data_IF_788789663484
#
_entry.id   IF_788789663484
#
_cell.length_a   1.000
_cell.length_b   1.000
_cell.length_c   1.000
_cell.angle_alpha   90.00
_cell.angle_beta   90.00
_cell.angle_gamma   90.00
#
_symmetry.space_group_name_H-M   'P 1'
#
loop_
_entity.id
_entity.type
_entity.pdbx_description
1 polymer ?
#
# COMPACT_ATOMS: atom_id res chain seq x y z
N UNK A 1 -6.48 5.32 2.44
CA UNK A 1 -5.24 4.53 2.02
C UNK A 1 -5.78 3.51 2.61
N UNK A 2 -5.19 2.18 2.38
CA UNK A 2 -5.38 0.94 3.28
C UNK A 2 -3.93 0.28 3.60
N UNK A 3 -4.08 0.23 4.92
CA UNK A 3 -2.83 -1.12 5.91
C UNK A 3 -3.13 -2.37 5.77
N UNK A 4 -2.20 -2.97 5.78
CA UNK A 4 -2.43 -4.36 6.32
C UNK A 4 -1.65 -4.63 7.73
N UNK A 5 -3.05 -4.81 8.33
CA UNK A 5 -2.73 -5.48 10.12
C UNK A 5 -3.49 -6.68 10.38
N UNK A 6 -2.64 -7.74 11.32
CA UNK A 6 -3.68 -8.82 11.49
C UNK A 6 -3.84 -9.75 9.96
N UNK A 7 -3.80 -9.82 8.88
CA UNK A 7 -4.15 -10.08 8.06
C UNK A 7 -5.39 -9.42 7.02
N UNK A 8 -6.09 -8.03 7.76
CA UNK A 8 -7.08 -7.59 7.68
C UNK A 8 -6.90 -5.75 7.04
N UNK A 9 -7.18 -5.87 5.90
CA UNK A 9 -7.42 -4.15 5.19
C UNK A 9 -7.73 -3.50 6.36
N UNK A 10 -7.32 -2.10 6.57
CA UNK A 10 -7.30 -1.40 7.67
C UNK A 10 -7.42 0.33 7.00
N UNK A 11 -8.63 0.68 6.43
CA UNK A 11 -8.36 2.40 5.88
C UNK A 11 -8.06 3.51 6.88
N UNK A 12 -6.94 3.91 6.22
CA UNK A 12 -6.82 5.11 7.04
C UNK A 12 -6.51 6.39 6.33
N UNK A 13 -7.14 7.46 6.90
CA UNK A 13 -7.03 8.97 6.13
C UNK A 13 -5.73 8.92 6.18
N UNK A 14 -5.66 10.15 4.69
CA UNK A 14 -3.99 10.24 4.50
C UNK A 14 -4.33 11.42 3.94
N UNK A 15 -3.56 12.28 3.60
CA UNK A 15 -3.12 13.51 3.11
C UNK A 15 -2.44 13.47 2.18
N UNK A 16 -2.42 14.25 0.86
CA UNK A 16 -1.12 14.01 -0.06
C UNK A 16 -1.01 15.25 0.31
N UNK A 17 0.56 15.78 0.24
CA UNK A 17 1.46 16.62 0.16
C UNK A 17 2.03 17.17 -1.05
N UNK A 18 2.62 16.23 -1.89
CA UNK A 18 2.87 16.31 -3.07
C UNK A 18 3.47 15.68 -3.50
N UNK A 19 3.66 15.62 -5.01
CA UNK A 19 4.55 14.50 -6.00
C UNK A 19 5.66 15.18 -7.17
N UNK A 20 6.44 13.72 -7.06
CA UNK A 20 7.30 13.82 -7.75
C UNK A 20 7.69 13.03 -9.03
N UNK A 21 7.90 13.54 -10.19
CA UNK A 21 8.68 12.35 -11.19
C UNK A 21 9.86 11.68 -11.14
N UNK A 22 10.19 10.55 -10.61
CA UNK A 22 11.43 9.98 -10.96
C UNK A 22 11.98 10.16 -12.16
N UNK A 23 13.75 9.61 -12.39
CA UNK A 23 14.26 9.97 -13.72
C UNK A 23 13.76 8.87 -14.68
N UNK A 24 12.98 7.78 -14.46
CA UNK A 24 12.68 6.47 -15.61
C UNK A 24 10.76 6.92 -15.64
N UNK A 25 10.96 8.43 -15.05
CA UNK A 25 9.25 8.78 -15.51
C UNK A 25 8.69 8.16 -14.36
N UNK A 26 8.41 7.67 -12.97
CA UNK A 26 7.43 7.04 -12.54
C UNK A 26 7.15 8.04 -11.31
N UNK A 27 5.67 8.04 -11.73
CA UNK A 27 5.10 8.93 -10.80
C UNK A 27 5.44 8.77 -8.92
N UNK A 28 5.95 9.35 -8.09
CA UNK A 28 6.16 9.21 -6.80
C UNK A 28 4.89 10.10 -5.50
N UNK A 29 4.12 9.80 -4.91
CA UNK A 29 3.32 10.62 -4.71
C UNK A 29 3.74 10.84 -2.80
N UNK A 30 3.75 12.25 -2.17
CA UNK A 30 3.95 12.11 -1.59
C UNK A 30 3.02 12.38 0.10
N UNK A 31 2.69 11.53 0.99
CA UNK A 31 1.55 11.77 1.95
C UNK A 31 1.79 11.73 2.68
N UNK A 32 1.13 12.08 3.60
CA UNK A 32 1.41 12.37 5.28
C UNK A 32 0.02 11.57 6.00
N UNK A 33 0.38 11.19 7.28
CA UNK A 33 -0.52 10.19 8.21
C UNK A 33 -0.38 10.23 9.57
N UNK A 34 -0.91 10.36 10.29
CA UNK A 34 -1.02 10.15 11.86
C UNK A 34 -0.63 8.50 12.15
N UNK A 35 -1.20 7.89 11.27
CA UNK A 35 -1.82 6.92 11.19
C UNK A 35 -1.32 6.03 10.14
N UNK A 36 0.00 6.46 9.86
CA UNK A 36 1.17 5.79 8.88
C UNK A 36 2.15 5.38 9.49
N UNK A 37 2.45 4.45 10.35
CA UNK A 37 3.92 4.51 11.00
C UNK A 37 4.96 3.76 10.55
N UNK A 38 5.90 4.01 10.89
CA UNK A 38 7.61 3.50 9.81
C UNK A 38 7.38 2.02 9.87
N UNK A 39 7.64 1.39 8.70
CA UNK A 39 7.43 -0.18 8.69
C UNK A 39 6.40 -0.34 8.19
N UNK A 40 5.09 0.35 8.33
CA UNK A 40 3.59 -0.09 8.07
C UNK A 40 3.55 -1.15 6.50
N UNK A 41 2.59 -1.74 6.50
CA UNK A 41 2.16 -2.70 4.65
C UNK A 41 1.15 -2.05 4.43
N UNK A 42 1.30 -1.43 3.11
CA UNK A 42 0.56 -1.34 2.18
C UNK A 42 0.13 -1.42 1.07
N UNK A 43 -1.32 -1.71 1.10
CA UNK A 43 -1.80 -1.93 0.01
C UNK A 43 -1.56 -0.90 -1.32
N UNK A 44 -0.69 -1.18 -2.14
CA UNK A 44 -0.06 -0.36 -2.63
C UNK A 44 -1.07 -0.67 -4.70
N UNK A 45 -1.99 -2.03 -5.04
CA UNK A 45 -2.41 -2.18 -5.60
C UNK A 45 -3.77 -2.10 -5.90
N UNK A 46 -4.78 -1.95 -7.05
CA UNK A 46 -6.06 -1.82 -6.94
C UNK A 46 -6.91 -2.47 -6.58
N UNK A 47 -7.78 -3.08 -5.10
CA UNK A 47 -8.58 -3.91 -5.57
C UNK A 47 -9.78 -3.16 -5.57
N UNK A 48 -10.61 -3.41 -6.49
CA UNK A 48 -12.09 -2.77 -7.05
C UNK A 48 -13.13 -2.92 -5.62
N UNK A 49 -12.92 -4.18 -4.77
CA UNK A 49 -13.65 -4.18 -3.67
C UNK A 49 -12.73 -3.58 -2.44
N UNK A 50 -11.98 -3.06 -2.21
CA UNK A 50 -11.46 -2.65 -1.25
C UNK A 50 -11.88 -1.90 -0.14
N UNK A 51 -12.23 -2.61 0.92
CA UNK A 51 -12.81 -2.39 2.46
C UNK A 51 -12.23 -2.27 4.02
N UNK A 52 -12.25 -1.24 4.81
CA UNK A 52 -12.07 -2.27 5.86
C UNK A 52 -12.63 -3.11 6.69
N UNK A 53 -11.71 -4.15 7.01
CA UNK A 53 -11.76 -5.36 7.95
C UNK A 53 -11.73 -6.64 6.62
N UNK A 54 -11.66 -6.41 5.11
CA UNK A 54 -11.79 -7.23 4.42
C UNK A 54 -9.84 -8.46 4.42
N UNK A 55 -10.35 -9.29 5.03
CA UNK A 55 -9.18 -10.26 5.01
C UNK A 55 -7.91 -10.24 3.95
N UNK A 56 -7.07 -10.70 3.47
CA UNK A 56 -5.85 -10.67 2.81
C UNK A 56 -5.00 -11.43 3.31
N UNK A 57 -4.23 -12.06 2.08
CA UNK A 57 -3.08 -12.59 2.44
C UNK A 57 -1.99 -11.75 1.48
N UNK A 58 -0.49 -11.69 2.10
CA UNK A 58 0.33 -11.06 1.20
C UNK A 58 1.01 -11.85 0.71
N UNK A 59 0.70 -11.91 -0.93
CA UNK A 59 1.26 -12.82 -2.32
C UNK A 59 3.00 -12.37 -2.26
N UNK A 60 4.13 -12.61 -1.39
CA UNK A 60 5.09 -12.40 -1.66
C UNK A 60 5.85 -12.99 -3.00
N UNK A 61 5.95 -12.17 -3.62
CA UNK A 61 6.63 -12.55 -5.37
C UNK A 61 8.02 -13.40 -4.65
N UNK A 62 8.36 -14.30 -4.56
CA UNK A 62 9.75 -14.54 -3.89
C UNK A 62 9.35 -16.04 -4.15
N UNK A 63 9.36 -16.31 -5.88
CA UNK A 63 9.28 -17.68 -6.26
C UNK A 63 10.05 -17.39 -8.01
N UNK A 64 11.00 -17.81 -7.96
CA UNK A 64 11.69 -17.97 -9.51
C UNK A 64 10.45 -18.64 -10.09
N UNK A 65 9.58 -18.60 -11.59
CA UNK A 65 9.20 -19.40 -12.07
C UNK A 65 10.14 -20.76 -12.52
N UNK A 66 9.47 -21.91 -11.81
CA UNK A 66 10.34 -23.16 -12.01
C UNK A 66 11.23 -23.21 -13.24
N UNK A 67 12.05 -24.03 -13.62
CA UNK A 67 13.15 -24.18 -14.57
C UNK A 67 12.72 -24.89 -14.80
#
# INVERSE_FOLDING_TARGET
MFLIADGLLTGIEVERVGSTTAEDGTQRLLVRSVALPDGARVLTSQLSNAVTGLRVEEVSRDEPAGA
#
